data_IF_007604972049
#
_entry.id   IF_007604972049
#
_cell.length_a   1.000
_cell.length_b   1.000
_cell.length_c   1.000
_cell.angle_alpha   90.00
_cell.angle_beta   90.00
_cell.angle_gamma   90.00
#
_symmetry.space_group_name_H-M   'P 1'
#
loop_
_entity.id
_entity.type
_entity.pdbx_description
1 polymer ?
#
# COMPACT_ATOMS: atom_id res chain seq x y z
N UNK A 1 -33.97 22.60 -25.92
CA UNK A 1 -34.61 21.24 -25.36
C UNK A 1 -33.17 20.86 -24.30
N UNK A 2 -33.70 20.37 -23.20
CA UNK A 2 -32.44 19.83 -22.59
C UNK A 2 -31.67 18.75 -23.10
N UNK A 3 -30.83 18.36 -23.58
CA UNK A 3 -29.94 17.40 -24.20
C UNK A 3 -29.82 16.08 -23.18
N UNK A 4 -29.63 15.03 -23.66
CA UNK A 4 -29.97 13.83 -22.72
C UNK A 4 -28.56 13.79 -22.27
N UNK A 5 -28.75 13.70 -20.59
CA UNK A 5 -27.52 13.17 -19.38
C UNK A 5 -26.75 12.08 -19.74
N UNK A 6 -25.47 12.75 -20.25
CA UNK A 6 -23.95 12.45 -20.55
C UNK A 6 -23.39 11.55 -19.36
N UNK A 7 -23.84 10.38 -18.85
CA UNK A 7 -23.17 10.00 -17.82
C UNK A 7 -21.83 9.06 -18.21
N UNK A 8 -20.80 9.65 -17.34
CA UNK A 8 -19.15 8.88 -17.84
C UNK A 8 -19.42 8.30 -16.45
N UNK A 9 -18.96 6.90 -16.98
CA UNK A 9 -18.45 6.39 -15.61
C UNK A 9 -17.06 5.44 -15.31
N UNK A 10 -15.94 6.47 -14.81
CA UNK A 10 -14.87 6.06 -13.95
C UNK A 10 -15.12 5.36 -13.20
N UNK A 11 -13.96 3.93 -12.74
CA UNK A 11 -13.96 3.55 -11.58
C UNK A 11 -12.35 2.61 -12.00
N UNK A 12 -12.23 2.01 -10.98
CA UNK A 12 -11.17 0.81 -10.87
C UNK A 12 -11.53 -0.84 -11.10
N UNK A 13 -11.37 -1.75 -11.92
CA UNK A 13 -11.86 -3.00 -12.25
C UNK A 13 -11.37 -3.74 -10.21
N UNK A 14 -12.63 -4.24 -9.79
CA UNK A 14 -12.03 -4.89 -8.46
C UNK A 14 -10.86 -5.96 -9.19
N UNK A 15 -9.78 -5.81 -7.86
CA UNK A 15 -8.94 -6.42 -8.03
C UNK A 15 -8.86 -8.00 -8.20
N UNK A 16 -8.02 -8.69 -8.47
CA UNK A 16 -8.17 -10.29 -8.72
C UNK A 16 -7.55 -10.91 -7.28
N UNK A 17 -9.07 -11.75 -7.18
CA UNK A 17 -9.08 -12.29 -5.90
C UNK A 17 -7.59 -13.14 -5.30
N UNK A 18 -6.66 -12.90 -6.20
CA UNK A 18 -5.41 -13.81 -6.05
C UNK A 18 -4.44 -12.48 -5.45
N UNK A 19 -5.12 -11.28 -5.23
CA UNK A 19 -4.32 -10.19 -4.82
C UNK A 19 -3.66 -9.71 -3.48
N UNK A 20 -2.34 -9.68 -3.55
CA UNK A 20 -1.83 -10.10 -2.25
C UNK A 20 -2.44 -9.31 -0.85
N UNK A 21 -2.75 -9.59 0.54
CA UNK A 21 -3.47 -8.61 1.26
C UNK A 21 -2.42 -7.53 1.89
N UNK A 22 -2.89 -6.31 0.92
CA UNK A 22 -2.13 -4.85 1.65
C UNK A 22 -1.64 -4.29 0.04
N UNK A 23 -1.72 -4.84 -0.79
CA UNK A 23 -1.23 -3.93 -2.23
C UNK A 23 -2.76 -3.54 -2.87
N UNK A 24 -3.59 -4.17 -2.67
CA UNK A 24 -5.10 -3.62 -2.96
C UNK A 24 -5.50 -1.98 -2.68
N UNK A 25 -5.02 -1.91 -1.26
CA UNK A 25 -4.80 -0.54 -0.83
C UNK A 25 -4.15 0.43 -1.75
N UNK A 26 -2.76 0.00 -1.80
CA UNK A 26 -1.93 0.76 -2.55
C UNK A 26 -2.90 1.02 -4.48
N UNK A 27 -2.92 0.10 -4.94
CA UNK A 27 -3.06 -0.47 -6.12
C UNK A 27 -4.58 0.84 -6.57
N UNK A 28 -5.65 0.75 -5.15
CA UNK A 28 -6.46 1.64 -4.94
C UNK A 28 -6.47 3.21 -4.96
N UNK A 29 -5.18 3.48 -4.00
CA UNK A 29 -4.54 5.07 -4.11
C UNK A 29 -4.20 4.80 -5.42
N UNK A 30 -3.15 4.37 -5.76
CA UNK A 30 -3.00 4.41 -7.79
C UNK A 30 -4.28 5.22 -8.94
N UNK A 31 -4.94 4.11 -8.45
CA UNK A 31 -6.21 4.70 -9.57
C UNK A 31 -6.88 5.31 -9.39
N UNK A 32 -6.86 5.94 -8.08
CA UNK A 32 -7.02 7.35 -7.86
C UNK A 32 -6.34 8.63 -8.43
N UNK A 33 -5.58 8.72 -8.46
CA UNK A 33 -4.43 8.94 -9.03
C UNK A 33 -4.23 9.48 -10.25
N UNK A 34 -3.98 8.10 -10.87
CA UNK A 34 -4.17 7.82 -12.29
C UNK A 34 -5.30 7.98 -13.12
N UNK A 35 -6.31 8.01 -12.41
CA UNK A 35 -7.42 7.47 -13.12
C UNK A 35 -8.89 8.28 -13.09
N UNK A 36 -9.00 8.24 -11.70
CA UNK A 36 -10.30 9.22 -11.19
C UNK A 36 -10.48 10.16 -11.03
N UNK A 37 -8.85 10.83 -10.48
CA UNK A 37 -8.95 12.73 -10.36
C UNK A 37 -8.76 13.10 -11.53
N UNK A 38 -8.01 12.83 -12.62
CA UNK A 38 -7.72 13.59 -13.56
C UNK A 38 -8.44 13.70 -14.08
N UNK A 39 -9.29 12.44 -14.62
CA UNK A 39 -11.16 12.39 -15.15
C UNK A 39 -12.32 12.94 -14.62
N UNK A 40 -11.71 13.22 -13.04
CA UNK A 40 -13.05 13.89 -12.73
C UNK A 40 -12.43 15.51 -12.60
N UNK A 41 -11.14 15.99 -12.76
CA UNK A 41 -10.61 17.24 -13.07
C UNK A 41 -11.09 17.65 -14.68
N UNK A 42 -10.78 16.74 -15.54
CA UNK A 42 -10.92 17.16 -17.01
C UNK A 42 -12.58 17.04 -17.00
N UNK A 43 -13.44 16.46 -16.32
CA UNK A 43 -14.98 16.83 -16.20
C UNK A 43 -15.35 17.88 -15.70
N UNK A 44 -14.29 18.82 -15.47
CA UNK A 44 -14.74 20.38 -14.40
C UNK A 44 -16.45 20.23 -13.86
N UNK A 45 -16.47 19.40 -12.68
CA UNK A 45 -17.96 19.18 -12.25
C UNK A 45 -18.20 21.13 -11.42
N UNK A 46 -19.58 21.41 -11.43
CA UNK A 46 -20.30 22.33 -10.45
C UNK A 46 -20.09 22.33 -9.74
N UNK A 47 -20.26 21.10 -8.67
CA UNK A 47 -20.78 20.50 -7.78
C UNK A 47 -20.33 19.02 -7.54
N UNK A 48 -19.78 18.72 -6.38
CA UNK A 48 -19.10 16.97 -6.28
C UNK A 48 -20.05 16.64 -4.94
N UNK A 49 -20.37 15.62 -5.01
CA UNK A 49 -21.48 14.59 -4.48
C UNK A 49 -20.97 13.28 -4.24
N UNK A 50 -20.12 13.54 -2.63
CA UNK A 50 -19.97 11.75 -1.98
C UNK A 50 -21.01 10.69 -1.70
N UNK A 51 -21.23 10.27 -2.34
CA UNK A 51 -22.00 9.16 -1.40
C UNK A 51 -20.72 8.18 -1.03
N UNK A 52 -20.77 7.96 0.47
CA UNK A 52 -19.51 8.23 1.23
C UNK A 52 -20.06 6.69 2.42
N UNK A 53 -19.28 5.80 1.54
CA UNK A 53 -18.90 4.22 2.25
C UNK A 53 -18.20 4.44 3.14
N UNK A 54 -18.01 3.43 4.18
CA UNK A 54 -16.54 3.15 4.75
C UNK A 54 -16.65 1.60 5.28
N UNK A 55 -17.44 0.89 4.31
CA UNK A 55 -17.06 -0.95 4.00
C UNK A 55 -15.68 -1.10 3.81
N UNK A 56 -15.07 -0.45 2.81
CA UNK A 56 -13.58 -0.67 2.41
C UNK A 56 -12.59 -1.03 3.38
N UNK A 57 -13.02 -0.58 4.54
CA UNK A 57 -12.27 -0.94 5.59
C UNK A 57 -11.61 -2.08 6.10
N UNK A 58 -10.62 -2.35 6.48
CA UNK A 58 -9.49 -3.06 6.69
C UNK A 58 -10.18 -4.43 7.96
N UNK A 59 -10.91 -4.34 8.66
CA UNK A 59 -11.87 -4.55 9.64
C UNK A 59 -13.40 -4.89 9.50
N UNK A 60 -13.59 -4.20 8.46
CA UNK A 60 -15.06 -4.64 7.83
C UNK A 60 -14.99 -6.08 7.38
N UNK A 61 -15.92 -6.81 7.67
CA UNK A 61 -16.23 -7.73 6.94
C UNK A 61 -16.96 -8.48 5.76
N UNK A 62 -18.10 -6.98 5.73
CA UNK A 62 -18.83 -7.34 4.68
C UNK A 62 -18.41 -6.78 3.43
N UNK A 63 -16.88 -6.40 3.08
CA UNK A 63 -16.08 -6.49 2.34
C UNK A 63 -15.14 -7.50 1.85
N UNK A 64 -15.22 -7.85 3.35
CA UNK A 64 -14.17 -9.54 2.99
C UNK A 64 -12.96 -9.37 3.05
N UNK A 65 -12.25 -7.90 3.40
CA UNK A 65 -11.06 -6.95 3.55
C UNK A 65 -10.19 -7.14 1.97
N UNK A 66 -11.84 -6.58 0.92
CA UNK A 66 -11.03 -7.00 -0.54
C UNK A 66 -9.84 -6.05 -0.98
N UNK A 67 -10.03 -4.45 0.10
CA UNK A 67 -9.67 -3.39 -0.33
C UNK A 67 -8.59 -2.95 1.23
N UNK A 68 -9.13 -3.45 2.54
CA UNK A 68 -8.39 -3.21 3.10
C UNK A 68 -7.94 -1.47 3.44
N UNK A 69 -9.28 -0.79 3.66
CA UNK A 69 -8.49 0.69 3.92
C UNK A 69 -8.23 0.85 5.45
N UNK A 70 -7.42 1.78 5.53
CA UNK A 70 -7.16 2.33 6.90
C UNK A 70 -7.48 4.08 6.52
N UNK A 71 -7.98 4.15 7.94
CA UNK A 71 -8.38 5.94 8.39
C UNK A 71 -7.89 6.84 7.59
N UNK A 72 -6.42 6.85 7.28
CA UNK A 72 -5.38 7.90 6.79
C UNK A 72 -5.83 7.48 4.95
N UNK A 73 -6.07 6.52 4.26
CA UNK A 73 -6.97 6.39 3.52
C UNK A 73 -8.09 7.20 2.90
N UNK A 74 -9.02 7.88 3.93
CA UNK A 74 -10.58 8.21 3.94
C UNK A 74 -9.64 9.47 4.40
N UNK A 75 -8.87 9.74 5.35
CA UNK A 75 -8.65 11.23 5.04
C UNK A 75 -8.42 11.72 3.71
N UNK A 76 -7.12 11.08 3.22
CA UNK A 76 -6.16 11.50 1.85
C UNK A 76 -7.20 11.64 0.65
N UNK A 77 -8.00 10.76 0.32
CA UNK A 77 -9.22 10.74 -0.41
C UNK A 77 -10.22 12.23 -0.44
N UNK A 78 -10.55 12.45 0.78
CA UNK A 78 -11.44 13.52 0.88
C UNK A 78 -10.62 14.60 0.76
N UNK A 79 -9.06 14.63 1.44
CA UNK A 79 -8.20 15.83 0.76
C UNK A 79 -8.11 16.30 -0.86
N UNK A 80 -7.93 14.79 -1.43
CA UNK A 80 -7.75 15.60 -2.83
C UNK A 80 -9.33 15.17 -3.43
N UNK A 81 -10.29 14.99 -3.21
CA UNK A 81 -11.74 15.53 -3.52
C UNK A 81 -11.78 16.90 -3.60
N UNK A 82 -12.05 17.35 -1.97
CA UNK A 82 -11.40 18.54 -1.56
C UNK A 82 -10.88 19.72 -2.49
N UNK A 83 -9.53 19.22 -2.74
CA UNK A 83 -8.75 19.96 -3.55
C UNK A 83 -9.15 20.10 -5.23
N UNK A 84 -9.79 19.14 -5.52
CA UNK A 84 -10.42 19.22 -6.72
C UNK A 84 -11.91 19.72 -7.01
N UNK A 85 -12.19 19.73 -5.95
CA UNK A 85 -13.86 20.92 -5.79
C UNK A 85 -13.23 22.52 -5.55
N UNK A 86 -12.21 22.53 -4.69
CA UNK A 86 -11.50 23.65 -4.84
C UNK A 86 -11.22 24.32 -6.31
N UNK A 87 -10.35 23.47 -7.00
CA UNK A 87 -10.22 23.67 -8.35
C UNK A 87 -11.29 23.91 -9.55
N UNK A 88 -12.70 22.77 -9.69
CA UNK A 88 -13.22 22.93 -10.71
C UNK A 88 -14.44 23.96 -9.69
N UNK A 89 -14.87 23.61 -8.85
CA UNK A 89 -16.39 24.29 -8.10
C UNK A 89 -16.13 24.99 -7.21
N UNK A 90 -15.07 25.97 -6.96
CA UNK A 90 -15.21 26.87 -5.78
C UNK A 90 -15.50 26.27 -4.56
N UNK A 91 -15.07 24.98 -4.06
CA UNK A 91 -15.03 24.35 -3.06
C UNK A 91 -16.38 23.69 -2.54
N UNK A 92 -17.07 23.90 -4.04
CA UNK A 92 -18.45 22.89 -3.43
C UNK A 92 -18.59 21.51 -3.26
N UNK A 93 -18.56 20.83 -2.66
CA UNK A 93 -18.49 19.51 -2.18
C UNK A 93 -19.27 18.98 -0.98
N UNK A 94 -20.41 17.67 -1.22
CA UNK A 94 -21.49 17.34 -0.14
C UNK A 94 -21.03 15.99 -0.40
N UNK A 95 -20.87 15.94 0.88
CA UNK A 95 -21.36 14.06 1.38
C UNK A 95 -22.31 13.55 2.10
N UNK A 96 -22.72 12.58 1.69
CA UNK A 96 -23.81 11.98 2.24
C UNK A 96 -23.35 9.97 2.73
N UNK A 97 -23.79 9.71 4.00
CA UNK A 97 -23.15 8.87 4.47
C UNK A 97 -23.63 7.48 4.30
N UNK A 98 -23.54 6.26 3.71
CA UNK A 98 -23.97 5.55 3.72
C UNK A 98 -23.35 4.21 3.82
N UNK A 99 -22.82 3.02 3.24
CA UNK A 99 -22.51 1.62 4.04
C UNK A 99 -21.28 2.01 5.16
N UNK A 100 -20.78 0.77 5.90
CA UNK A 100 -19.93 0.98 7.21
C UNK A 100 -21.02 0.15 8.07
N UNK A 101 -20.11 -1.05 8.51
CA UNK A 101 -20.85 -1.78 9.16
C UNK A 101 -20.45 -2.30 10.59
N UNK A 102 -18.80 -2.00 10.83
CA UNK A 102 -18.10 -2.25 11.54
C UNK A 102 -18.28 -1.49 12.60
N UNK A 103 -19.28 -1.30 13.34
CA UNK A 103 -19.77 -0.24 14.46
C UNK A 103 -19.36 -0.84 15.53
N UNK A 104 -19.17 -1.92 15.65
CA UNK A 104 -18.22 -2.57 17.13
C UNK A 104 -17.33 -2.43 17.87
N UNK A 105 -18.04 -1.64 19.28
CA UNK A 105 -16.71 -0.57 19.86
C UNK A 105 -17.04 0.79 19.96
N UNK A 106 -18.22 1.52 19.47
CA UNK A 106 -18.88 2.23 19.20
C UNK A 106 -17.95 3.45 18.69
N UNK A 107 -17.56 4.69 19.62
CA UNK A 107 -16.62 5.44 19.06
C UNK A 107 -15.64 5.07 18.75
N UNK A 108 -14.89 4.08 19.26
CA UNK A 108 -14.24 3.18 18.79
C UNK A 108 -13.57 2.26 18.11
N UNK A 109 -14.80 2.14 17.04
CA UNK A 109 -15.09 1.45 15.87
C UNK A 109 -14.69 1.89 14.63
N UNK A 110 -14.25 1.16 13.78
CA UNK A 110 -13.46 1.31 12.82
C UNK A 110 -14.37 1.95 11.93
N UNK A 111 -15.91 1.91 11.94
CA UNK A 111 -16.79 2.94 11.32
C UNK A 111 -16.61 4.14 11.56
N UNK A 112 -16.54 4.33 13.09
CA UNK A 112 -16.39 5.38 13.70
C UNK A 112 -15.17 6.25 13.58
N UNK A 113 -13.52 5.60 13.44
CA UNK A 113 -13.01 6.18 13.28
C UNK A 113 -12.66 6.36 11.50
N UNK A 114 -13.31 5.92 10.65
CA UNK A 114 -13.09 6.44 9.52
C UNK A 114 -14.04 7.65 9.15
N UNK A 115 -15.36 7.30 9.80
CA UNK A 115 -15.81 9.14 9.40
C UNK A 115 -15.47 9.95 10.34
N UNK A 116 -15.00 9.92 10.81
CA UNK A 116 -14.03 11.08 11.80
C UNK A 116 -12.98 11.83 11.03
N UNK A 117 -12.06 10.61 10.45
CA UNK A 117 -11.43 10.82 9.73
C UNK A 117 -11.46 11.34 7.91
N UNK A 118 -12.62 10.83 7.84
CA UNK A 118 -13.35 11.77 6.29
C UNK A 118 -13.78 13.24 6.63
N UNK A 119 -14.70 13.59 7.74
CA UNK A 119 -14.97 14.84 8.38
C UNK A 119 -14.12 15.48 8.97
N UNK A 120 -13.28 14.89 9.39
CA UNK A 120 -12.22 15.61 9.40
C UNK A 120 -11.36 16.31 8.51
N UNK A 121 -11.07 16.12 7.84
CA UNK A 121 -10.91 16.33 6.34
C UNK A 121 -11.61 17.29 5.25
N UNK A 122 -12.56 16.91 5.36
CA UNK A 122 -13.46 17.84 4.68
C UNK A 122 -13.27 19.25 5.73
N UNK A 123 -13.94 19.15 7.07
CA UNK A 123 -13.36 20.49 8.27
C UNK A 123 -12.32 20.75 7.46
N UNK A 124 -11.31 20.78 7.78
CA UNK A 124 -10.04 21.38 7.30
C UNK A 124 -9.91 21.56 5.83
N UNK A 125 -10.94 21.11 5.10
CA UNK A 125 -10.93 21.10 3.67
C UNK A 125 -11.78 22.87 3.60
N UNK A 126 -12.60 22.87 4.04
CA UNK A 126 -13.49 24.37 4.46
C UNK A 126 -12.06 25.62 4.77
N UNK A 127 -10.97 25.55 5.39
CA UNK A 127 -10.08 26.40 5.67
C UNK A 127 -8.86 26.08 4.47
N UNK A 128 -8.85 25.39 3.95
CA UNK A 128 -7.69 25.10 2.77
C UNK A 128 -8.27 25.95 1.45
N UNK A 129 -7.90 26.33 0.65
CA UNK A 129 -7.39 26.77 -0.78
C UNK A 129 -6.52 26.43 -1.62
N UNK A 130 -5.63 24.98 -1.13
CA UNK A 130 -5.25 23.88 -2.33
C UNK A 130 -6.05 23.55 -3.34
N UNK A 131 -5.41 23.57 -4.70
CA UNK A 131 -6.30 23.00 -5.70
C UNK A 131 -5.02 21.80 -5.83
N UNK A 132 -5.99 20.78 -6.64
CA UNK A 132 -5.57 19.92 -7.28
C UNK A 132 -4.61 19.74 -8.93
N UNK A 133 -3.39 19.25 -8.31
CA UNK A 133 -2.09 19.43 -9.64
C UNK A 133 -1.86 18.41 -9.62
N UNK A 134 -1.84 17.83 -11.43
CA UNK A 134 -1.52 16.77 -11.95
C UNK A 134 -0.37 16.36 -11.54
N UNK A 135 0.82 17.14 -11.30
CA UNK A 135 2.32 16.88 -11.14
C UNK A 135 2.45 16.29 -9.74
N UNK A 136 1.94 16.90 -9.20
CA UNK A 136 1.59 16.35 -7.26
C UNK A 136 0.93 14.94 -7.76
N UNK A 137 0.25 14.64 -7.90
CA UNK A 137 -0.56 13.15 -8.25
C UNK A 137 0.44 12.38 -9.03
N UNK A 138 1.35 12.71 -9.83
CA UNK A 138 2.10 12.02 -10.33
C UNK A 138 3.32 11.75 -10.00
N UNK A 139 3.83 12.64 -8.93
CA UNK A 139 4.92 12.77 -8.06
C UNK A 139 4.65 11.82 -6.69
N UNK A 140 3.36 11.93 -6.40
CA UNK A 140 3.14 11.17 -4.90
C UNK A 140 2.77 8.98 -5.79
N UNK A 141 2.33 9.08 -6.64
CA UNK A 141 2.38 7.93 -7.76
C UNK A 141 3.87 7.52 -7.64
N UNK A 142 4.09 8.13 -8.23
CA UNK A 142 6.54 7.42 -8.21
C UNK A 142 6.64 6.90 -6.77
N UNK A 143 6.58 7.80 -6.02
CA UNK A 143 6.74 8.14 -4.52
C UNK A 143 6.41 6.48 -3.80
N UNK A 144 5.50 6.46 -3.78
CA UNK A 144 4.68 5.32 -3.43
C UNK A 144 5.17 3.89 -4.02
N UNK A 145 5.37 4.04 -5.29
CA UNK A 145 5.39 2.79 -5.97
C UNK A 145 6.85 2.45 -5.69
N UNK A 146 8.31 3.63 -5.42
CA UNK A 146 9.53 3.33 -5.15
C UNK A 146 9.59 2.76 -3.54
N UNK A 147 8.73 3.55 -3.12
CA UNK A 147 8.92 3.04 -1.47
C UNK A 147 8.16 1.78 -1.19
N UNK A 148 7.35 0.98 -2.16
CA UNK A 148 6.78 -0.39 -1.97
C UNK A 148 7.96 -1.31 -2.54
N UNK A 149 8.09 -0.91 -3.67
CA UNK A 149 9.54 -1.81 -4.26
C UNK A 149 10.65 -1.95 -3.65
N UNK A 150 10.83 -1.01 -2.71
CA UNK A 150 12.11 -0.76 -1.75
C UNK A 150 11.87 -1.80 -0.37
N UNK A 151 10.58 -1.77 -0.14
CA UNK A 151 10.19 -2.78 1.34
C UNK A 151 9.96 -4.26 0.99
N UNK A 152 9.35 -3.94 -1.08
CA UNK A 152 9.53 -5.95 -1.19
C UNK A 152 10.84 -6.31 -1.17
N UNK A 153 11.52 -5.60 -2.20
CA UNK A 153 13.49 -5.74 -1.84
C UNK A 153 13.58 -6.50 -0.17
N UNK A 154 13.55 -5.52 0.57
CA UNK A 154 14.06 -5.86 1.97
C UNK A 154 13.19 -7.07 2.78
N UNK A 155 11.82 -7.06 1.70
CA UNK A 155 11.63 -8.51 2.62
C UNK A 155 11.89 -9.95 1.65
N UNK A 156 11.59 -9.75 0.27
CA UNK A 156 12.56 -10.91 -0.08
C UNK A 156 14.26 -11.18 0.20
N UNK A 157 14.83 -10.13 0.32
CA UNK A 157 15.99 -10.15 0.70
C UNK A 157 16.30 -10.87 2.76
N UNK A 158 15.34 -10.28 3.21
CA UNK A 158 15.18 -10.92 4.38
C UNK A 158 14.45 -12.60 4.52
N UNK A 159 13.74 -12.46 3.39
CA UNK A 159 13.26 -14.13 3.41
C UNK A 159 14.65 -15.04 2.87
N UNK A 160 15.16 -14.57 1.65
CA UNK A 160 16.31 -15.36 1.27
C UNK A 160 17.23 -16.13 1.91
N UNK A 161 17.48 -14.94 3.32
CA UNK A 161 18.38 -15.04 4.17
C UNK A 161 18.04 -15.52 5.25
N UNK A 162 16.64 -15.73 5.28
CA UNK A 162 16.15 -16.56 6.22
C UNK A 162 15.41 -18.40 5.73
N UNK A 163 15.51 -18.21 4.74
CA UNK A 163 15.94 -19.84 3.77
C UNK A 163 17.06 -20.07 3.59
N UNK A 164 18.48 -19.47 3.90
CA UNK A 164 19.22 -19.74 3.53
C UNK A 164 20.01 -19.75 5.10
N UNK A 165 19.42 -19.39 5.65
CA UNK A 165 19.67 -19.98 7.51
C UNK A 165 18.92 -21.53 7.14
N UNK A 166 18.14 -21.84 6.81
CA UNK A 166 17.34 -22.69 7.55
C UNK A 166 18.01 -24.26 6.42
N UNK A 167 18.17 -23.75 5.19
CA UNK A 167 18.74 -24.43 4.52
C UNK A 167 20.69 -24.76 5.20
N UNK A 168 21.08 -24.25 5.80
CA UNK A 168 22.01 -24.37 6.05
C UNK A 168 21.87 -25.32 7.49
N UNK A 169 21.69 -25.13 8.32
CA UNK A 169 20.50 -25.82 9.19
C UNK A 169 20.21 -27.53 9.14
N UNK A 170 19.53 -27.28 8.24
CA UNK A 170 19.20 -28.79 7.49
C UNK A 170 20.13 -29.73 7.00
N UNK A 171 21.60 -28.87 6.39
CA UNK A 171 22.61 -29.15 5.98
C UNK A 171 23.41 -29.90 7.06
N UNK A 172 23.59 -29.14 8.18
CA UNK A 172 24.34 -29.62 9.39
C UNK A 172 23.71 -30.79 10.20
N UNK A 173 21.87 -30.72 10.23
CA UNK A 173 21.83 -31.76 10.60
C UNK A 173 21.53 -32.97 9.74
N UNK A 174 21.34 -33.21 8.65
CA UNK A 174 21.79 -33.93 7.32
C UNK A 174 23.15 -34.42 7.49
N UNK A 175 24.30 -33.90 7.48
CA UNK A 175 25.44 -33.90 7.67
C UNK A 175 26.02 -34.86 8.97
N UNK A 176 25.65 -35.00 9.90
CA UNK A 176 25.30 -35.34 11.69
C UNK A 176 24.40 -36.42 11.34
N UNK A 177 23.33 -36.67 10.77
CA UNK A 177 22.56 -37.25 10.45
C UNK A 177 23.26 -38.83 9.59
N UNK A 178 24.37 -38.52 8.62
CA UNK A 178 24.77 -38.95 7.59
C UNK A 178 26.69 -39.25 8.48
N UNK A 179 26.96 -38.90 9.14
CA UNK A 179 28.30 -39.21 10.05
C UNK A 179 27.74 -40.23 11.20
N UNK A 180 26.84 -40.36 11.77
CA UNK A 180 25.80 -40.95 12.78
C UNK A 180 25.84 -42.50 11.98
N UNK A 181 25.29 -42.05 11.01
CA UNK A 181 25.29 -43.51 10.12
C UNK A 181 26.21 -44.38 9.87
N UNK A 182 27.29 -43.54 9.51
CA UNK A 182 28.58 -43.81 9.10
C UNK A 182 29.24 -44.60 10.13
N UNK A 183 29.11 -43.75 11.40
CA UNK A 183 30.01 -44.44 13.13
C UNK A 183 29.20 -45.75 13.47
N UNK A 184 27.53 -45.97 13.50
CA UNK A 184 26.94 -47.26 13.67
C UNK A 184 26.99 -48.24 12.53
N UNK A 185 27.98 -47.95 11.15
CA UNK A 185 27.95 -49.07 10.27
C UNK A 185 29.36 -48.84 9.29
N UNK A 186 30.00 -48.09 9.64
CA UNK A 186 31.55 -48.02 8.96
C UNK A 186 32.24 -49.04 9.68
N UNK A 187 32.10 -50.07 10.35
CA UNK A 187 32.33 -51.50 10.30
C UNK A 187 31.82 -52.69 10.26
N UNK A 188 31.44 -52.54 9.05
CA UNK A 188 30.90 -53.93 8.37
C UNK A 188 31.40 -54.04 7.27
N UNK A 189 32.33 -54.62 6.71
CA UNK A 189 32.91 -55.01 5.55
C UNK A 189 31.79 -54.97 4.22
N UNK A 190 32.01 -54.62 3.44
CA UNK A 190 31.77 -54.90 1.57
C UNK A 190 30.97 -56.15 1.43
N UNK A 191 29.45 -55.83 1.77
CA UNK A 191 29.02 -56.97 0.75
C UNK A 191 27.69 -56.18 -0.27
N UNK A 192 27.56 -56.32 -1.43
CA UNK A 192 26.36 -55.18 -2.23
C UNK A 192 25.08 -55.99 -1.77
N UNK A 193 23.91 -55.89 -2.34
CA UNK A 193 22.81 -55.90 -3.35
C UNK A 193 22.14 -54.90 -3.87
N UNK A 194 21.65 -55.33 -4.61
CA UNK A 194 20.67 -54.88 -5.98
C UNK A 194 19.27 -55.35 -5.93
N UNK A 195 18.53 -54.76 -5.38
CA UNK A 195 17.16 -54.75 -5.73
C UNK A 195 16.21 -53.55 -6.25
N UNK A 196 16.29 -53.48 -7.38
CA UNK A 196 14.99 -52.35 -8.03
C UNK A 196 13.77 -52.68 -7.63
N UNK A 197 12.66 -51.71 -7.71
CA UNK A 197 11.37 -51.68 -7.84
C UNK A 197 11.13 -50.39 -8.13
N UNK A 198 10.48 -50.00 -9.03
CA UNK A 198 9.77 -49.36 -9.98
C UNK A 198 8.32 -49.11 -9.67
N UNK A 199 7.88 -47.71 -9.39
CA UNK A 199 6.65 -47.40 -9.38
C UNK A 199 6.28 -46.09 -9.82
N UNK A 200 6.11 -45.75 -10.99
CA UNK A 200 5.61 -44.61 -12.08
C UNK A 200 4.80 -43.50 -10.77
N UNK A 201 5.27 -42.34 -11.23
CA UNK A 201 4.05 -41.32 -10.40
C UNK A 201 4.50 -40.47 -12.21
N UNK A 202 3.25 -40.16 -12.37
CA UNK A 202 2.71 -39.58 -13.58
C UNK A 202 3.32 -38.16 -13.61
N UNK A 203 4.25 -38.06 -15.15
CA UNK A 203 4.39 -36.08 -14.96
C UNK A 203 2.62 -35.48 -14.72
N UNK A 204 2.47 -34.17 -14.07
CA UNK A 204 1.78 -33.49 -14.76
C UNK A 204 2.33 -31.60 -14.72
N UNK A 205 2.55 -32.09 -16.05
CA UNK A 205 3.34 -30.38 -16.71
C UNK A 205 2.22 -28.93 -15.88
N UNK A 206 2.87 -28.08 -15.16
CA UNK A 206 2.36 -27.52 -15.38
C UNK A 206 3.84 -26.18 -15.27
N UNK A 207 4.53 -25.69 -16.88
CA UNK A 207 5.41 -25.11 -16.92
C UNK A 207 4.53 -23.27 -16.55
N UNK A 208 5.30 -22.73 -15.95
CA UNK A 208 4.90 -21.40 -15.74
C UNK A 208 6.81 -20.90 -16.45
N UNK A 209 6.33 -20.33 -17.27
CA UNK A 209 7.43 -19.46 -18.27
C UNK A 209 8.12 -18.55 -17.37
N UNK A 210 9.16 -18.47 -17.21
CA UNK A 210 9.46 -16.71 -16.48
C UNK A 210 9.54 -15.32 -17.79
N UNK A 211 8.18 -15.03 -17.40
CA UNK A 211 8.16 -13.34 -17.92
C UNK A 211 9.19 -12.51 -18.48
N UNK A 212 9.73 -12.33 -19.46
CA UNK A 212 10.96 -12.21 -19.59
C UNK A 212 11.09 -10.08 -19.22
N UNK A 213 11.85 -9.86 -18.27
CA UNK A 213 11.99 -8.54 -18.58
C UNK A 213 11.83 -7.63 -19.21
N UNK A 214 10.89 -6.40 -19.10
CA UNK A 214 11.80 -5.55 -19.77
C UNK A 214 12.20 -4.43 -19.16
N UNK A 215 13.88 -4.44 -19.42
CA UNK A 215 14.60 -3.36 -19.84
C UNK A 215 14.23 -2.23 -20.01
N UNK A 216 13.70 -1.55 -19.31
CA UNK A 216 13.70 -0.12 -19.50
C UNK A 216 14.48 1.05 -18.91
N UNK A 217 15.18 1.60 -19.56
CA UNK A 217 15.85 2.68 -19.74
C UNK A 217 16.16 2.99 -18.05
N UNK A 218 17.51 3.21 -17.45
CA UNK A 218 18.28 3.92 -16.65
C UNK A 218 18.20 5.54 -16.84
N UNK A 219 17.37 6.13 -16.81
CA UNK A 219 17.50 7.92 -16.74
C UNK A 219 16.76 9.03 -16.61
N UNK A 220 16.74 10.27 -15.46
CA UNK A 220 16.55 10.54 -14.97
C UNK A 220 15.63 10.45 -13.76
N UNK A 221 16.37 10.63 -12.54
CA UNK A 221 15.48 10.57 -11.47
C UNK A 221 14.90 11.70 -11.65
N UNK A 222 13.86 12.31 -11.30
CA UNK A 222 13.12 13.96 -10.88
C UNK A 222 13.91 14.55 -10.15
N UNK A 223 14.59 15.61 -10.12
CA UNK A 223 15.21 16.09 -9.57
C UNK A 223 13.83 17.29 -8.20
N UNK A 224 13.88 17.46 -7.09
CA UNK A 224 12.91 18.16 -6.28
C UNK A 224 13.57 19.47 -7.07
N UNK A 225 12.03 19.86 -7.17
CA UNK A 225 12.27 21.48 -7.32
C UNK A 225 12.44 21.99 -6.36
N UNK A 226 13.72 22.95 -6.29
CA UNK A 226 13.86 23.78 -5.16
C UNK A 226 12.88 24.78 -5.17
N UNK A 227 11.66 25.13 -4.23
CA UNK A 227 10.86 25.98 -4.19
C UNK A 227 12.11 27.20 -3.11
N UNK A 228 12.49 28.14 -4.11
CA UNK A 228 13.43 29.15 -2.77
C UNK A 228 12.28 29.53 -1.51
N UNK A 229 13.28 28.74 -0.81
CA UNK A 229 13.00 28.72 0.53
C UNK A 229 13.98 29.79 1.33
N UNK A 230 12.81 31.40 1.37
CA UNK A 230 14.04 32.38 1.85
C UNK A 230 14.61 31.65 3.30
N UNK A 231 15.85 31.94 3.84
CA UNK A 231 16.37 31.31 4.60
C UNK A 231 15.97 30.81 5.43
N UNK A 232 15.96 29.51 5.65
CA UNK A 232 15.80 28.63 6.91
C UNK A 232 16.96 28.13 7.33
N UNK A 233 17.81 28.30 8.13
CA UNK A 233 18.86 27.46 8.45
C UNK A 233 18.75 25.85 8.93
N UNK A 234 19.22 24.97 8.57
CA UNK A 234 18.68 23.56 8.88
C UNK A 234 18.22 23.56 10.44
N UNK A 235 17.08 23.34 10.61
CA UNK A 235 16.57 23.06 12.43
C UNK A 235 17.26 21.71 13.14
N UNK A 236 17.86 21.86 14.04
CA UNK A 236 18.40 20.50 14.91
C UNK A 236 17.10 20.15 15.82
N UNK A 237 16.50 19.28 15.19
CA UNK A 237 15.49 18.74 16.02
C UNK A 237 15.50 17.93 17.38
N UNK A 238 16.47 17.33 17.31
CA UNK A 238 17.78 16.85 18.68
C UNK A 238 17.94 18.05 19.58
N UNK A 239 18.26 19.51 19.26
CA UNK A 239 19.09 20.03 19.71
C UNK A 239 17.78 20.64 20.83
N UNK A 240 16.23 21.12 20.10
CA UNK A 240 15.15 21.74 20.09
C UNK A 240 14.26 20.97 20.75
N UNK A 241 14.65 19.67 21.08
CA UNK A 241 13.47 18.98 21.74
C UNK A 241 14.49 18.51 23.29
N UNK A 242 15.65 18.98 23.65
CA UNK A 242 16.18 18.96 24.45
C UNK A 242 16.45 20.31 25.10
N UNK A 243 16.38 21.41 24.33
CA UNK A 243 15.66 23.00 25.08
C UNK A 243 14.44 22.89 25.41
N UNK A 244 13.39 22.43 25.26
CA UNK A 244 12.43 21.85 25.57
C UNK A 244 12.29 21.40 26.53
N UNK A 245 12.90 19.82 26.99
CA UNK A 245 12.39 19.72 28.09
C UNK A 245 13.52 19.91 29.49
N UNK A 246 14.56 21.19 28.99
CA UNK A 246 15.25 22.16 30.03
C UNK A 246 14.50 23.12 30.58
N UNK A 247 13.52 23.98 29.47
CA UNK A 247 12.19 24.95 29.77
C UNK A 247 11.03 24.33 30.49
N UNK A 248 10.73 22.79 30.60
CA UNK A 248 9.85 22.51 31.34
C UNK A 248 9.94 21.89 32.76
N UNK A 249 11.48 22.03 33.25
CA UNK A 249 11.78 21.69 34.17
C UNK A 249 12.16 22.97 35.19
N UNK A 250 11.81 24.17 34.50
CA UNK A 250 12.13 25.43 35.13
C UNK A 250 10.86 26.26 35.99
N UNK A 251 9.74 25.68 35.83
CA UNK A 251 7.93 25.95 36.51
C UNK A 251 7.69 24.93 37.18
N UNK A 252 8.45 25.31 38.90
CA UNK A 252 7.34 25.44 39.96
C UNK A 252 8.33 26.16 41.35
#
# INVERSE_FOLDING_TARGET
AAGEPKIINFGFALLSPDATPGTARLEWRDAYRRTILPKLAEFNPDLILISAGFDAHKKDTMACGFIGLLEDDYTWVTQQLVKVANKCCDGRIVSMLEGGYMTDGGPSSAFARSVAAHVGALTEGCVSLETWDENDAIWESAHENHLSRERERRRQLKAEKEAARIKKEFAELGGAAGEILKEEYGNAGAAGVSAGGESKAEEGQAAAEPVAGARGDDSEQPSPRKRSRRGGGSVDYVALAAKLDQEGKGTK
#
